data_IF_935963508139
#
_entry.id   IF_935963508139
#
_cell.length_a   1.000
_cell.length_b   1.000
_cell.length_c   1.000
_cell.angle_alpha   90.00
_cell.angle_beta   90.00
_cell.angle_gamma   90.00
#
_symmetry.space_group_name_H-M   'P 1'
#
loop_
_entity.id
_entity.type
_entity.pdbx_description
1 polymer ?
#
# COMPACT_ATOMS: atom_id res chain seq x y z
N UNK A 1 -32.34 -2.88 -18.18
CA UNK A 1 -31.78 -1.89 -17.25
C UNK A 1 -31.33 -0.41 -18.67
N UNK A 2 -31.59 0.39 -17.88
CA UNK A 2 -31.03 1.50 -18.58
C UNK A 2 -30.38 2.43 -18.39
N UNK A 3 -29.06 2.21 -18.77
CA UNK A 3 -27.70 2.98 -18.72
C UNK A 3 -28.11 4.22 -18.57
N UNK A 4 -27.71 5.43 -17.55
CA UNK A 4 -28.09 6.35 -18.01
C UNK A 4 -26.84 7.40 -17.88
N UNK A 5 -25.69 6.51 -18.19
CA UNK A 5 -24.25 7.14 -18.09
C UNK A 5 -23.01 6.72 -18.49
N UNK A 6 -21.77 6.46 -19.23
CA UNK A 6 -20.85 5.65 -19.21
C UNK A 6 -20.09 6.72 -19.29
N UNK A 7 -19.07 6.39 -18.38
CA UNK A 7 -17.64 7.02 -18.53
C UNK A 7 -16.20 6.43 -18.83
N UNK A 8 -15.42 6.54 -19.36
CA UNK A 8 -14.21 6.24 -19.72
C UNK A 8 -13.03 7.68 -18.94
N UNK A 9 -12.12 6.37 -17.78
CA UNK A 9 -11.56 7.39 -17.51
C UNK A 9 -10.25 7.89 -18.44
N UNK A 10 -9.59 8.93 -18.62
CA UNK A 10 -8.38 8.94 -19.26
C UNK A 10 -7.26 7.99 -18.87
N UNK A 11 -6.87 7.69 -19.69
CA UNK A 11 -5.67 6.72 -19.59
C UNK A 11 -4.24 7.63 -18.83
N UNK A 12 -4.04 6.86 -17.85
CA UNK A 12 -2.82 8.22 -17.20
C UNK A 12 -1.60 7.47 -17.54
N UNK A 13 -0.65 8.19 -17.58
CA UNK A 13 0.83 7.79 -17.90
C UNK A 13 1.46 6.56 -16.30
N UNK A 14 2.19 5.45 -17.34
CA UNK A 14 2.70 4.41 -16.03
C UNK A 14 4.23 5.31 -15.26
N UNK A 15 3.62 4.61 -14.22
CA UNK A 15 4.67 4.80 -13.41
C UNK A 15 6.16 4.26 -13.98
N UNK A 16 7.45 4.27 -14.77
CA UNK A 16 8.27 3.17 -14.57
C UNK A 16 8.67 2.66 -13.90
N UNK A 17 9.04 3.07 -12.76
CA UNK A 17 10.22 3.18 -11.49
C UNK A 17 9.18 2.83 -10.78
N UNK A 18 8.01 2.29 -10.17
CA UNK A 18 7.22 1.97 -9.12
C UNK A 18 7.93 1.95 -7.80
N UNK A 19 8.70 0.73 -7.86
CA UNK A 19 9.45 0.76 -6.44
C UNK A 19 10.27 1.81 -6.29
N UNK A 20 10.85 3.05 -7.07
CA UNK A 20 11.74 4.10 -6.47
C UNK A 20 10.63 5.17 -6.12
N UNK A 21 9.11 5.31 -7.17
CA UNK A 21 8.47 6.47 -6.83
C UNK A 21 7.22 6.32 -5.45
N UNK A 22 7.44 4.89 -4.73
CA UNK A 22 6.65 4.12 -3.61
C UNK A 22 7.53 4.55 -2.58
N UNK A 23 8.94 5.04 -2.68
CA UNK A 23 10.15 4.90 -1.26
C UNK A 23 10.26 6.75 -1.65
N UNK A 24 10.07 7.21 -2.74
CA UNK A 24 10.31 8.56 -2.41
C UNK A 24 8.74 9.22 -1.70
N UNK A 25 7.67 8.79 -2.15
CA UNK A 25 6.58 9.46 -1.25
C UNK A 25 6.30 8.56 -0.14
N UNK A 26 7.06 7.55 0.47
CA UNK A 26 6.92 7.44 1.72
C UNK A 26 8.10 8.41 2.58
N UNK A 27 9.17 8.84 1.66
CA UNK A 27 10.37 9.79 2.28
C UNK A 27 9.53 11.08 2.54
N UNK A 28 9.12 11.70 1.26
CA UNK A 28 8.38 13.05 0.93
C UNK A 28 6.64 13.01 1.54
N UNK A 29 6.10 12.46 2.73
CA UNK A 29 4.73 12.56 2.74
C UNK A 29 4.09 13.78 3.09
N UNK A 30 2.72 13.94 2.67
CA UNK A 30 1.76 15.21 2.66
C UNK A 30 1.66 15.21 4.12
N UNK A 31 2.02 16.32 5.06
CA UNK A 31 1.27 16.57 6.18
C UNK A 31 1.67 15.61 7.23
N UNK A 32 2.78 14.64 7.34
CA UNK A 32 3.13 14.06 8.42
C UNK A 32 4.94 14.35 8.19
N UNK A 33 5.05 13.27 9.23
CA UNK A 33 6.59 12.95 9.29
C UNK A 33 6.94 11.87 8.37
N UNK A 34 7.66 11.45 8.09
CA UNK A 34 8.27 10.10 6.83
C UNK A 34 8.42 8.78 8.01
N UNK A 35 7.45 7.56 7.67
CA UNK A 35 7.26 6.47 8.44
C UNK A 35 8.54 6.42 9.02
N UNK A 36 9.40 5.92 8.55
CA UNK A 36 10.95 5.53 8.97
C UNK A 36 11.39 6.23 10.39
N UNK A 37 10.97 8.04 10.43
CA UNK A 37 11.17 8.43 11.48
C UNK A 37 9.77 7.90 13.03
N UNK A 38 9.06 7.08 12.28
CA UNK A 38 8.22 6.67 13.41
C UNK A 38 8.34 5.18 13.88
N UNK A 39 9.33 4.47 13.18
CA UNK A 39 9.59 3.34 13.97
C UNK A 39 10.87 2.84 14.48
N UNK A 40 9.97 2.24 15.61
CA UNK A 40 11.31 1.59 16.33
C UNK A 40 11.55 -0.06 16.26
N UNK A 41 12.40 -0.66 16.75
CA UNK A 41 12.56 -1.93 16.79
C UNK A 41 11.21 -2.71 17.66
N UNK A 42 10.49 -1.89 18.61
CA UNK A 42 8.82 -2.18 19.08
C UNK A 42 8.12 -2.13 18.67
N UNK A 43 7.84 -0.92 17.70
CA UNK A 43 6.52 -0.57 17.04
C UNK A 43 6.01 -1.80 16.72
N UNK A 44 5.07 -1.94 17.04
CA UNK A 44 3.59 -3.09 16.24
C UNK A 44 3.62 -2.45 15.16
N UNK A 45 3.54 -3.05 13.94
CA UNK A 45 2.72 -2.38 12.60
C UNK A 45 1.45 -3.05 12.51
N UNK A 46 0.50 -2.87 11.98
CA UNK A 46 -0.59 -3.75 11.10
C UNK A 46 -0.30 -3.09 9.72
N UNK A 47 -0.15 -3.40 8.73
CA UNK A 47 0.20 -3.32 7.10
C UNK A 47 -1.29 -3.60 6.26
N UNK A 48 -2.39 -2.84 6.66
CA UNK A 48 -3.71 -2.94 5.91
C UNK A 48 -3.65 -2.66 4.59
N UNK A 49 -4.13 -3.71 3.70
CA UNK A 49 -4.07 -3.86 2.50
C UNK A 49 -5.25 -4.16 1.42
N UNK A 50 -5.49 -3.56 0.11
CA UNK A 50 -6.94 -3.47 -0.50
C UNK A 50 -6.99 -5.28 -1.05
N UNK A 51 -8.09 -5.87 -0.96
CA UNK A 51 -8.60 -6.93 -1.52
C UNK A 51 -8.22 -7.41 -3.12
N UNK A 52 -8.22 -8.40 -3.35
CA UNK A 52 -8.01 -8.89 -4.98
C UNK A 52 -9.18 -7.90 -5.91
N UNK A 53 -10.13 -7.49 -5.30
CA UNK A 53 -11.41 -6.89 -6.42
C UNK A 53 -11.26 -5.16 -6.64
N UNK A 54 -9.81 -4.95 -5.87
CA UNK A 54 -8.94 -3.51 -6.25
C UNK A 54 -8.19 -3.70 -7.41
N UNK A 55 -8.04 -2.60 -7.99
CA UNK A 55 -7.05 -2.56 -9.35
C UNK A 55 -5.87 -1.90 -8.54
N UNK A 56 -5.54 -2.03 -7.52
CA UNK A 56 -4.31 -1.39 -6.39
C UNK A 56 -3.52 -2.77 -6.60
N UNK A 57 -2.44 -2.28 -7.32
CA UNK A 57 -1.12 -3.42 -7.63
C UNK A 57 -0.27 -3.90 -5.85
N UNK A 58 -1.39 -4.33 -5.34
CA UNK A 58 -0.67 -4.54 -3.79
C UNK A 58 0.42 -5.87 -4.29
N UNK A 59 0.51 -6.56 -4.50
CA UNK A 59 1.36 -7.54 -5.26
C UNK A 59 3.03 -6.79 -5.68
N UNK A 60 2.75 -5.81 -6.03
CA UNK A 60 4.13 -4.54 -6.08
C UNK A 60 4.55 -3.52 -5.45
N UNK A 61 3.31 -3.10 -4.60
CA UNK A 61 3.35 -2.11 -3.75
C UNK A 61 3.84 -2.83 -2.42
N UNK A 62 3.40 -4.14 -1.76
CA UNK A 62 3.56 -4.39 -0.66
C UNK A 62 4.83 -4.41 -0.18
N UNK A 63 5.52 -5.37 -1.08
CA UNK A 63 6.89 -5.59 -0.79
C UNK A 63 8.26 -4.37 -0.47
N UNK A 64 7.76 -3.39 -1.44
CA UNK A 64 8.54 -2.15 -0.98
C UNK A 64 8.65 -1.65 -0.12
N UNK A 65 6.63 -1.72 0.70
CA UNK A 65 6.77 -1.06 1.63
C UNK A 65 6.98 -1.40 2.62
N UNK A 66 7.08 -2.99 2.99
CA UNK A 66 7.66 -4.05 3.86
C UNK A 66 9.45 -3.92 3.90
N UNK A 67 9.94 -3.73 3.06
CA UNK A 67 11.24 -3.98 3.01
C UNK A 67 11.76 -2.09 3.62
N UNK A 68 10.80 -0.93 3.48
CA UNK A 68 10.82 0.02 4.02
C UNK A 68 10.51 0.51 5.21
N UNK A 69 10.07 -0.31 6.21
CA UNK A 69 9.77 -0.69 7.22
C UNK A 69 10.49 -1.30 7.69
N UNK A 70 11.16 -1.99 7.55
CA UNK A 70 12.33 -3.09 7.81
C UNK A 70 13.45 -2.60 7.67
N UNK A 71 13.69 -1.94 6.42
CA UNK A 71 15.41 -0.64 6.69
C UNK A 71 15.12 0.41 7.63
N UNK A 72 13.58 0.52 8.24
CA UNK A 72 13.12 1.88 8.80
C UNK A 72 13.71 1.33 10.64
N UNK A 73 14.43 -0.56 10.37
CA UNK A 73 14.00 -1.29 12.23
C UNK A 73 12.85 -1.57 12.31
N UNK A 74 12.03 -1.62 11.86
CA UNK A 74 10.92 -2.72 12.14
C UNK A 74 10.84 -4.21 12.18
N UNK A 75 10.98 -4.67 13.40
CA UNK A 75 11.19 -6.29 13.47
C UNK A 75 9.87 -6.66 12.43
N UNK A 76 9.95 -7.55 11.97
CA UNK A 76 9.37 -8.61 11.11
C UNK A 76 8.57 -9.19 11.73
N UNK A 77 8.34 -10.07 13.32
CA UNK A 77 8.07 -10.73 13.76
C UNK A 77 6.91 -9.33 14.96
N UNK A 78 6.74 -8.12 14.78
CA UNK A 78 5.94 -7.07 15.05
C UNK A 78 4.99 -6.31 13.77
N UNK A 79 4.90 -7.15 12.33
CA UNK A 79 4.40 -6.60 11.82
C UNK A 79 3.20 -7.76 11.10
N UNK A 80 2.25 -7.18 11.15
CA UNK A 80 0.76 -7.83 10.91
C UNK A 80 0.27 -7.60 9.74
N UNK A 81 0.02 -8.44 8.72
CA UNK A 81 -0.35 -8.07 7.19
C UNK A 81 -1.56 -8.28 6.91
N UNK A 82 -2.75 -7.25 6.88
CA UNK A 82 -4.33 -7.42 6.70
C UNK A 82 -4.93 -7.09 5.52
N UNK A 83 -5.80 -8.20 5.30
CA UNK A 83 -6.35 -7.49 3.87
C UNK A 83 -7.73 -7.10 4.37
N UNK A 84 -8.05 -6.06 3.70
CA UNK A 84 -9.26 -5.12 4.26
C UNK A 84 -10.41 -5.72 3.16
N UNK A 85 -11.53 -6.65 3.30
CA UNK A 85 -12.30 -7.66 2.85
C UNK A 85 -13.56 -6.82 2.41
N UNK A 86 -13.68 -5.94 3.64
CA UNK A 86 -15.31 -5.28 4.19
C UNK A 86 -16.26 -6.66 4.05
N UNK A 87 -17.07 -6.25 3.09
CA UNK A 87 -18.45 -7.34 3.48
C UNK A 87 -18.25 -8.30 2.06
N UNK A 88 -16.65 -8.29 1.56
CA UNK A 88 -16.79 -9.51 0.37
C UNK A 88 -16.73 -10.67 0.78
N UNK A 89 -16.53 -11.07 -0.25
CA UNK A 89 -16.09 -12.77 0.14
C UNK A 89 -14.81 -13.02 0.69
N UNK A 90 -14.14 -14.08 1.41
CA UNK A 90 -13.10 -14.43 1.99
C UNK A 90 -12.35 -14.82 0.58
N UNK A 91 -11.05 -14.12 0.24
CA UNK A 91 -10.05 -14.93 -1.05
C UNK A 91 -9.63 -16.10 -1.01
N UNK A 92 -9.94 -16.71 -1.57
CA UNK A 92 -9.17 -18.04 -1.61
C UNK A 92 -8.46 -18.38 -2.20
#
# INVERSE_FOLDING_TARGET
WQVVAQGRLAPLQPIPELAAAVRDALDEPVGSTPLREMVKPETTIALVMDDAGRPTPIHRLAPVVLDYLLDAGAQAQNITGLFAIGTHQVMS
#
